data_IF_143128748787
#
_entry.id   IF_143128748787
#
_cell.length_a   1.000
_cell.length_b   1.000
_cell.length_c   1.000
_cell.angle_alpha   90.00
_cell.angle_beta   90.00
_cell.angle_gamma   90.00
#
_symmetry.space_group_name_H-M   'P 1'
#
loop_
_entity.id
_entity.type
_entity.pdbx_description
1 polymer ?
#
# COMPACT_ATOMS: atom_id res chain seq x y z
N UNK A 1 -0.39 -16.13 -12.54
CA UNK A 1 -0.93 -15.62 -11.60
C UNK A 1 -1.05 -14.15 -11.34
N UNK A 2 -1.96 -13.34 -11.52
CA UNK A 2 -1.26 -11.73 -11.07
C UNK A 2 -1.87 -11.92 -9.58
N UNK A 3 -1.06 -11.28 -9.16
CA UNK A 3 -0.74 -10.62 -7.69
C UNK A 3 -1.60 -9.53 -7.41
N UNK A 4 -2.65 -9.38 -6.40
CA UNK A 4 -3.07 -8.01 -6.10
C UNK A 4 -3.17 -8.05 -4.33
N UNK A 5 -2.76 -6.57 -4.26
CA UNK A 5 -1.81 -6.36 -2.82
C UNK A 5 -3.37 -5.11 -2.80
N UNK A 6 -4.04 -5.39 -1.87
CA UNK A 6 -5.27 -4.50 -1.12
C UNK A 6 -4.88 -4.07 0.03
N UNK A 7 -4.97 -2.18 0.27
CA UNK A 7 -4.87 -1.73 1.49
C UNK A 7 -6.14 -1.09 2.09
N UNK A 8 -5.97 -1.79 3.13
CA UNK A 8 -7.34 -0.95 3.88
C UNK A 8 -6.78 -0.26 5.21
N UNK A 9 -7.05 1.20 4.69
CA UNK A 9 -6.39 2.38 5.40
C UNK A 9 -7.13 2.81 6.65
N UNK A 10 -8.77 2.37 6.74
CA UNK A 10 -9.51 2.92 7.69
C UNK A 10 -8.53 2.28 9.12
N UNK A 11 -9.02 3.32 10.32
CA UNK A 11 -8.36 3.15 11.59
C UNK A 11 -9.66 2.28 12.45
N UNK A 12 -10.74 2.53 11.45
CA UNK A 12 -12.09 1.82 11.98
C UNK A 12 -11.86 0.35 11.70
N UNK A 13 -12.02 -1.10 12.70
CA UNK A 13 -12.70 -2.18 11.75
C UNK A 13 -14.20 -2.46 11.52
N UNK A 14 -14.14 -3.00 10.51
CA UNK A 14 -15.60 -3.20 9.91
C UNK A 14 -16.52 -2.24 9.40
N UNK A 15 -15.47 -1.00 9.14
CA UNK A 15 -16.06 0.03 8.74
C UNK A 15 -16.53 -0.12 7.60
N UNK A 16 -16.97 1.17 6.53
CA UNK A 16 -17.28 1.02 4.80
C UNK A 16 -16.48 0.82 4.09
N UNK A 17 -15.30 1.61 4.49
CA UNK A 17 -14.05 1.39 2.92
C UNK A 17 -13.65 -0.06 3.58
N UNK A 18 -13.49 -0.88 4.62
CA UNK A 18 -13.21 -1.96 4.89
C UNK A 18 -13.82 -3.20 4.22
N UNK A 19 -15.08 -2.96 4.86
CA UNK A 19 -16.10 -3.77 3.75
C UNK A 19 -15.94 -4.06 2.54
N UNK A 20 -15.73 -2.40 1.57
CA UNK A 20 -15.82 -2.35 0.13
C UNK A 20 -14.32 -3.08 -0.19
N UNK A 21 -13.37 -2.77 0.56
CA UNK A 21 -12.48 -3.87 0.05
C UNK A 21 -12.72 -5.49 -0.01
N UNK A 22 -13.45 -5.97 0.66
CA UNK A 22 -13.31 -7.45 1.86
C UNK A 22 -14.36 -8.12 0.52
N UNK A 23 -15.14 -7.25 -0.59
CA UNK A 23 -16.01 -7.54 -1.32
C UNK A 23 -15.11 -7.97 -2.51
N UNK A 24 -14.44 -6.56 -3.34
CA UNK A 24 -13.46 -6.42 -4.09
C UNK A 24 -12.07 -7.85 -3.82
N UNK A 25 -12.00 -8.19 -2.73
CA UNK A 25 -10.82 -9.27 -2.51
C UNK A 25 -12.12 -10.80 -2.76
N UNK A 26 -13.00 -10.85 -2.21
CA UNK A 26 -13.89 -12.07 -2.63
C UNK A 26 -14.27 -12.05 -4.10
N UNK A 27 -14.67 -10.96 -4.66
CA UNK A 27 -14.13 -10.90 -6.27
C UNK A 27 -13.48 -11.58 -7.12
N UNK A 28 -12.17 -10.54 -6.43
CA UNK A 28 -11.04 -11.35 -7.28
C UNK A 28 -10.14 -13.00 -6.77
N UNK A 29 -10.72 -12.84 -5.26
CA UNK A 29 -10.11 -14.12 -5.13
C UNK A 29 -11.10 -15.65 -5.79
N UNK A 30 -12.72 -15.05 -6.19
CA UNK A 30 -13.37 -16.00 -6.83
C UNK A 30 -12.76 -16.61 -8.45
N UNK A 31 -12.43 -15.76 -8.90
CA UNK A 31 -11.34 -15.67 -10.19
C UNK A 31 -10.58 -16.44 -10.32
N UNK A 32 -9.55 -16.59 -9.10
CA UNK A 32 -7.99 -17.10 -9.24
C UNK A 32 -6.98 -16.57 -9.25
N UNK A 33 -7.01 -15.11 -8.88
CA UNK A 33 -6.28 -14.24 -8.23
C UNK A 33 -5.54 -14.47 -7.27
N UNK A 34 -4.14 -13.81 -6.65
CA UNK A 34 -3.85 -14.74 -5.75
C UNK A 34 -3.50 -12.74 -4.98
N UNK A 35 -4.51 -12.39 -3.59
CA UNK A 35 -4.80 -11.47 -3.17
C UNK A 35 -4.23 -11.30 -1.82
N UNK A 36 -3.25 -10.09 -1.58
CA UNK A 36 -3.08 -10.16 -0.38
C UNK A 36 -3.28 -9.06 0.51
N UNK A 37 -4.32 -8.93 1.35
CA UNK A 37 -5.00 -7.50 2.25
C UNK A 37 -3.86 -7.27 2.98
N UNK A 38 -4.08 -6.19 3.15
CA UNK A 38 -2.48 -5.31 4.69
C UNK A 38 -3.98 -4.03 4.78
N UNK A 39 -3.76 -4.48 6.13
CA UNK A 39 -4.96 -3.56 7.06
C UNK A 39 -3.85 -2.87 7.86
N UNK A 40 -3.52 -1.49 7.58
CA UNK A 40 -2.52 -0.67 8.29
C UNK A 40 -2.73 -0.53 9.68
N UNK A 41 -3.77 -0.61 10.28
CA UNK A 41 -4.25 -0.68 12.07
C UNK A 41 -3.09 -1.57 12.39
N UNK A 42 -2.75 -2.87 11.56
CA UNK A 42 -2.26 -3.62 12.47
C UNK A 42 -0.47 -3.32 12.39
N UNK A 43 -0.30 -2.25 11.36
CA UNK A 43 1.42 -2.29 11.39
C UNK A 43 1.63 -0.65 11.69
N UNK A 44 2.81 -0.50 12.28
CA UNK A 44 3.84 0.52 12.52
C UNK A 44 4.74 1.30 11.43
N UNK A 45 4.11 2.20 10.74
CA UNK A 45 4.73 3.32 9.64
C UNK A 45 4.78 4.81 9.97
N UNK A 46 6.08 4.95 10.17
CA UNK A 46 6.16 6.34 10.93
C UNK A 46 6.40 7.53 9.49
N UNK A 47 6.22 8.33 9.23
CA UNK A 47 6.02 9.55 8.42
C UNK A 47 7.39 9.51 7.51
N UNK A 48 7.44 9.75 6.62
CA UNK A 48 8.63 10.46 5.73
C UNK A 48 9.41 11.47 6.84
N UNK A 49 10.94 11.23 6.52
CA UNK A 49 11.59 12.56 7.38
C UNK A 49 12.17 13.41 6.18
N UNK A 50 11.90 13.11 4.50
CA UNK A 50 12.76 14.06 3.76
C UNK A 50 13.93 13.84 3.82
N UNK A 51 14.78 12.96 4.27
CA UNK A 51 15.91 12.81 4.76
C UNK A 51 17.03 12.41 3.42
N UNK A 52 16.28 12.05 2.51
CA UNK A 52 17.28 11.64 1.06
C UNK A 52 17.88 10.13 1.39
N UNK A 53 18.06 9.79 2.46
CA UNK A 53 18.84 8.85 2.81
C UNK A 53 19.17 7.58 1.88
N UNK A 54 17.29 7.67 0.94
CA UNK A 54 16.97 6.11 0.32
C UNK A 54 18.04 6.72 -1.31
N UNK A 55 18.07 7.84 -1.21
CA UNK A 55 18.58 8.21 -2.55
C UNK A 55 19.79 7.47 -2.76
N UNK A 56 20.60 7.75 -2.17
CA UNK A 56 22.41 7.19 -1.46
C UNK A 56 22.69 5.88 -1.19
N UNK A 57 21.14 4.99 -1.24
CA UNK A 57 21.45 3.72 -0.30
C UNK A 57 20.29 2.97 -0.97
N UNK A 58 20.43 2.52 -2.75
CA UNK A 58 19.73 1.53 -3.40
C UNK A 58 18.34 1.60 -2.89
N UNK A 59 18.00 2.53 -2.85
CA UNK A 59 16.32 2.89 -2.78
C UNK A 59 15.72 2.33 -1.14
N UNK A 60 16.86 2.38 -0.69
CA UNK A 60 16.01 1.56 1.04
C UNK A 60 15.90 3.05 2.01
N UNK A 61 14.89 2.71 2.50
CA UNK A 61 14.65 3.68 3.46
C UNK A 61 15.49 3.56 5.18
N UNK A 62 15.88 4.58 5.88
CA UNK A 62 17.20 4.70 6.80
C UNK A 62 15.51 4.29 7.98
N UNK A 63 14.20 4.38 8.06
CA UNK A 63 13.74 3.68 8.95
C UNK A 63 13.83 2.40 8.66
N UNK A 64 13.66 1.80 10.25
CA UNK A 64 13.59 0.37 10.15
C UNK A 64 12.16 -0.04 11.31
N UNK A 65 10.47 0.00 10.39
CA UNK A 65 9.59 0.07 10.57
C UNK A 65 8.95 -0.92 9.45
N UNK A 66 7.59 -0.98 9.59
CA UNK A 66 6.74 -1.77 8.81
C UNK A 66 6.38 -1.65 7.29
N UNK A 67 6.92 -0.11 7.24
CA UNK A 67 6.57 0.25 6.01
C UNK A 67 7.22 -0.59 4.77
N UNK A 68 8.67 -0.83 4.90
CA UNK A 68 9.75 -1.32 4.34
C UNK A 68 8.89 -3.23 3.34
N UNK A 69 8.26 -3.79 4.39
CA UNK A 69 7.62 -4.88 3.91
C UNK A 69 6.32 -4.62 3.18
N UNK A 70 5.59 -3.53 3.30
CA UNK A 70 4.73 -3.13 3.04
C UNK A 70 4.73 -3.12 1.63
N UNK A 71 5.41 -1.57 1.31
CA UNK A 71 5.98 -1.38 0.56
C UNK A 71 6.99 -2.26 -1.00
N UNK A 72 7.51 -3.39 -0.23
CA UNK A 72 7.77 -4.88 -0.99
C UNK A 72 6.79 -5.57 -1.52
N UNK A 73 5.63 -5.72 -0.69
CA UNK A 73 4.79 -6.24 -1.49
C UNK A 73 3.80 -5.40 -2.08
N UNK A 74 3.50 -4.22 -2.51
CA UNK A 74 3.50 -3.24 -3.32
C UNK A 74 3.82 -3.37 -4.73
N UNK A 75 5.48 -3.23 -4.75
CA UNK A 75 6.62 -3.43 -5.87
C UNK A 75 6.31 -4.53 -6.31
N UNK A 76 6.26 -5.63 -5.77
CA UNK A 76 6.09 -6.80 -6.37
C UNK A 76 4.28 -7.11 -7.01
N UNK A 77 3.61 -6.31 -6.55
CA UNK A 77 2.42 -6.96 -7.41
C UNK A 77 2.16 -5.64 -8.70
N UNK A 78 1.00 -6.79 -9.64
CA UNK A 78 0.49 -6.57 -10.74
C UNK A 78 -0.52 -5.24 -10.53
N UNK A 79 -1.29 -5.46 -9.08
CA UNK A 79 -2.67 -4.68 -9.45
C UNK A 79 -2.30 -3.89 -7.68
N UNK A 80 -2.46 -2.53 -7.50
CA UNK A 80 -2.31 -2.06 -6.09
C UNK A 80 -3.98 -1.22 -5.76
N UNK A 81 -4.42 -1.61 -4.70
CA UNK A 81 -5.74 -1.41 -4.49
C UNK A 81 -6.13 -0.15 -2.96
N UNK A 82 -6.37 0.77 -3.42
CA UNK A 82 -6.16 1.53 -2.05
C UNK A 82 -7.84 1.50 -1.58
N UNK A 83 -8.29 1.20 -0.31
CA UNK A 83 -9.29 1.06 0.23
C UNK A 83 -9.23 2.45 1.62
N UNK A 84 -9.85 3.70 1.78
CA UNK A 84 -9.88 4.35 2.56
C UNK A 84 -11.12 4.94 2.34
N UNK A 85 -11.01 5.69 4.14
CA UNK A 85 -12.50 6.20 4.08
C UNK A 85 -12.30 7.83 3.96
N UNK A 86 -13.25 9.03 3.86
CA UNK A 86 -12.66 10.39 3.35
C UNK A 86 -12.81 11.24 4.52
N UNK A 87 -11.24 11.72 5.17
CA UNK A 87 -11.36 12.37 6.13
C UNK A 87 -10.97 14.18 5.74
N UNK A 88 -11.93 14.92 5.92
CA UNK A 88 -11.76 16.15 5.67
C UNK A 88 -11.46 16.20 4.28
N UNK A 89 -12.25 15.91 3.17
CA UNK A 89 -12.01 15.75 1.30
C UNK A 89 -11.00 15.01 1.29
N UNK A 90 -10.12 14.26 2.03
CA UNK A 90 -9.16 14.03 1.38
C UNK A 90 -9.24 12.36 2.21
N UNK A 91 -7.80 11.41 1.82
CA UNK A 91 -8.02 10.17 1.91
C UNK A 91 -7.37 9.78 3.83
N UNK A 92 -7.21 9.16 4.06
CA UNK A 92 -6.75 9.02 5.70
C UNK A 92 -5.17 9.56 5.61
N UNK A 93 -5.12 9.53 7.11
CA UNK A 93 -3.48 9.90 7.15
C UNK A 93 -2.60 8.92 7.20
N UNK A 94 -3.50 7.64 7.58
CA UNK A 94 -2.58 6.26 7.67
C UNK A 94 -2.10 5.99 6.75
N UNK A 95 -3.11 6.08 5.65
CA UNK A 95 -2.52 6.12 3.84
C UNK A 95 -1.94 6.74 3.15
N UNK A 96 -1.76 8.25 3.78
CA UNK A 96 -0.85 8.95 3.14
C UNK A 96 0.20 9.02 3.47
N UNK A 97 0.67 8.48 5.24
CA UNK A 97 2.16 8.02 5.45
C UNK A 97 2.55 7.23 4.47
N UNK A 98 1.58 5.72 4.08
CA UNK A 98 2.37 5.39 3.37
C UNK A 98 2.47 5.22 1.93
N UNK A 99 1.69 6.18 1.72
CA UNK A 99 2.24 7.05 0.59
C UNK A 99 3.79 7.76 0.81
N UNK A 100 3.51 8.68 0.96
CA UNK A 100 4.77 9.18 1.29
C UNK A 100 5.88 8.85 1.52
N UNK A 101 6.26 7.21 1.75
CA UNK A 101 6.85 6.17 2.37
C UNK A 101 7.19 5.31 1.05
N UNK A 102 6.44 5.51 0.38
CA UNK A 102 6.70 4.51 -1.46
C UNK A 102 7.89 5.33 -2.02
N UNK A 103 8.09 6.71 -1.68
CA UNK A 103 8.87 7.32 -2.43
C UNK A 103 10.39 6.92 -2.30
N UNK A 104 10.85 5.90 -1.56
CA UNK A 104 12.33 5.59 -1.26
C UNK A 104 12.32 4.15 -2.18
N UNK A 105 11.03 3.50 -2.92
CA UNK A 105 11.03 3.14 -4.13
C UNK A 105 10.43 3.27 -5.24
N UNK A 106 10.33 4.44 -5.82
CA UNK A 106 9.38 5.31 -6.57
C UNK A 106 10.40 5.02 -7.99
N UNK A 107 11.21 4.71 -8.22
CA UNK A 107 11.94 4.20 -9.31
C UNK A 107 11.40 2.69 -9.79
N UNK A 108 11.84 2.06 -8.73
CA UNK A 108 10.84 0.44 -9.00
C UNK A 108 9.25 0.47 -9.28
N UNK A 109 8.91 1.30 -8.52
CA UNK A 109 7.29 1.39 -9.07
C UNK A 109 6.99 2.18 -9.97
N UNK A 110 7.83 3.03 -10.77
CA UNK A 110 7.20 3.47 -12.09
C UNK A 110 7.84 2.30 -13.17
N UNK A 111 9.33 1.89 -13.24
CA UNK A 111 9.59 1.28 -13.81
C UNK A 111 9.93 0.10 -13.86
N UNK A 112 9.00 -0.62 -13.39
CA UNK A 112 8.61 -1.96 -13.28
C UNK A 112 7.86 -2.69 -14.64
N UNK A 113 8.57 -3.63 -14.56
CA UNK A 113 7.72 -4.39 -16.47
C UNK A 113 6.34 -4.48 -15.86
N UNK A 114 5.96 -4.66 -15.17
CA UNK A 114 4.60 -5.05 -14.16
C UNK A 114 3.87 -4.10 -14.47
N UNK A 115 2.96 -3.52 -15.31
CA UNK A 115 2.08 -2.16 -15.27
C UNK A 115 1.20 -2.27 -14.33
N UNK A 116 1.19 -1.30 -13.12
CA UNK A 116 0.46 -1.58 -12.37
C UNK A 116 -0.70 -1.01 -12.43
N UNK A 117 -1.79 -1.30 -12.15
CA UNK A 117 -2.97 -0.50 -12.30
C UNK A 117 -3.42 -0.72 -10.38
N UNK A 118 -3.94 1.01 -10.51
CA UNK A 118 -3.79 1.44 -9.52
C UNK A 118 -5.85 1.47 -9.53
N UNK A 119 -6.33 1.21 -8.21
CA UNK A 119 -7.96 0.86 -8.29
C UNK A 119 -7.86 1.71 -6.38
#
# INVERSE_FOLDING_TARGET
MKKIVVISSSPRKNGNSEILADQFIKGATSVGYKVIKINLANYRIAPCLACEYCRGHHNRCVLKDDANKVIEEIVNADVFVMATPVYFYSLSAQLKILIDRMFAREYEIRNSPKRKQLI
#
